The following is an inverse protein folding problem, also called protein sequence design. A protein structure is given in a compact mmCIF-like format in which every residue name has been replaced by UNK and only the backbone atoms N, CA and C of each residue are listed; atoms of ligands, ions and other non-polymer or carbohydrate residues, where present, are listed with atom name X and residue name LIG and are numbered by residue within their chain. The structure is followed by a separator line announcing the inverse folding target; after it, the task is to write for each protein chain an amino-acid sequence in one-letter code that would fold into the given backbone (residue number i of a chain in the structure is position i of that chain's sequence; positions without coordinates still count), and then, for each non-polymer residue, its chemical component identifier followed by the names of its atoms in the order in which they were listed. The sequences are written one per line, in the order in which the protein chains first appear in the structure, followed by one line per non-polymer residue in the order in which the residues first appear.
data_IF_233323603184
#
_entry.id   IF_233323603184
#
_cell.length_a   1.000
_cell.length_b   1.000
_cell.length_c   1.000
_cell.angle_alpha   90.00
_cell.angle_beta   90.00
_cell.angle_gamma   90.00
#
_symmetry.space_group_name_H-M   'P 1'
#
loop_
_entity.id
_entity.type
_entity.pdbx_description
1 polymer ?
#
# COMPACT_ATOMS: atom_id res chain seq x y z
N UNK A 1 -7.19 1.08 16.49
CA UNK A 1 -6.10 -0.13 15.92
C UNK A 1 -5.65 0.40 14.71
N UNK A 2 -4.08 0.45 14.59
CA UNK A 2 -3.55 0.47 13.87
C UNK A 2 -3.13 -0.71 12.67
N UNK A 3 -3.36 -0.22 10.82
CA UNK A 3 -3.45 -1.63 10.09
C UNK A 3 -2.69 -1.51 8.82
N UNK A 4 -1.63 -2.21 8.35
CA UNK A 4 -0.69 -2.47 7.63
C UNK A 4 -0.98 -2.90 6.29
N UNK A 5 -1.16 -2.98 5.44
CA UNK A 5 -1.47 -3.18 4.44
C UNK A 5 -0.39 -3.48 3.57
N UNK A 6 0.34 -4.48 3.06
CA UNK A 6 1.53 -4.73 2.18
C UNK A 6 0.81 -5.38 0.68
N UNK A 7 1.23 -4.82 -0.13
CA UNK A 7 1.24 -4.67 -1.74
C UNK A 7 2.26 -5.05 -2.54
N UNK A 8 2.51 -6.37 -3.05
CA UNK A 8 3.66 -6.79 -3.90
C UNK A 8 3.18 -6.39 -5.31
N UNK A 9 4.12 -5.72 -5.69
CA UNK A 9 3.73 -5.20 -7.36
C UNK A 9 4.04 -5.81 -8.28
N UNK A 10 3.66 -6.18 -9.05
CA UNK A 10 4.11 -6.89 -10.83
C UNK A 10 3.48 -6.04 -11.84
N UNK A 11 3.93 -6.61 -13.06
CA UNK A 11 3.70 -5.67 -14.22
C UNK A 11 2.21 -6.28 -14.29
N UNK A 12 1.38 -7.24 -14.26
CA UNK A 12 -0.09 -7.53 -14.78
C UNK A 12 -0.65 -8.05 -13.45
N UNK A 13 -0.15 -8.07 -12.07
CA UNK A 13 -1.23 -8.96 -11.28
C UNK A 13 -0.05 -7.98 -9.87
N UNK A 14 -1.38 -8.00 -9.02
CA UNK A 14 -0.66 -7.58 -7.57
C UNK A 14 -1.39 -8.44 -6.78
N UNK A 15 -0.44 -8.26 -5.09
CA UNK A 15 -0.75 -9.22 -4.13
C UNK A 15 -0.66 -8.01 -3.36
N UNK A 16 -1.88 -8.12 -2.09
CA UNK A 16 -1.98 -7.43 -1.01
C UNK A 16 -2.35 -8.26 0.21
N UNK A 17 -2.21 -7.82 1.19
CA UNK A 17 -2.51 -8.36 2.50
C UNK A 17 -2.78 -7.37 3.88
N UNK A 18 -3.08 -7.86 4.93
CA UNK A 18 -3.61 -6.59 5.92
C UNK A 18 -3.28 -6.92 7.01
N UNK A 19 -2.51 -6.89 7.80
CA UNK A 19 -2.66 -7.40 9.61
C UNK A 19 -2.70 -6.20 10.27
N UNK A 20 -3.14 -6.46 11.57
CA UNK A 20 -3.37 -5.46 12.53
C UNK A 20 -1.63 -5.15 13.27
N UNK A 21 -1.58 -4.01 13.80
CA UNK A 21 -0.77 -3.74 14.39
C UNK A 21 -0.49 -4.69 15.54
N UNK A 22 -0.86 -5.79 16.27
CA UNK A 22 -0.87 -6.87 16.73
C UNK A 22 -0.24 -7.70 15.90
N UNK A 23 -0.13 -7.76 14.92
CA UNK A 23 0.21 -9.23 13.84
C UNK A 23 -1.19 -10.14 13.70
N UNK A 24 -2.35 -9.44 13.67
CA UNK A 24 -3.23 -10.36 13.33
C UNK A 24 -3.37 -10.61 12.00
N UNK A 25 -3.60 -11.65 11.10
CA UNK A 25 -4.81 -11.56 9.76
C UNK A 25 -5.60 -11.15 10.16
N UNK A 26 -5.43 -9.94 9.25
CA UNK A 26 -7.19 -9.28 8.90
C UNK A 26 -7.80 -9.61 7.24
N UNK A 27 -6.59 -9.40 6.08
CA UNK A 27 -6.82 -9.16 5.09
C UNK A 27 -5.94 -10.77 4.67
N UNK A 28 -6.60 -11.68 4.56
CA UNK A 28 -5.65 -12.75 3.66
C UNK A 28 -5.07 -12.80 2.31
N UNK A 29 -4.01 -13.03 2.06
CA UNK A 29 -3.04 -12.89 0.70
C UNK A 29 -4.49 -12.84 -0.49
N UNK A 30 -4.43 -12.30 -1.51
CA UNK A 30 -4.96 -11.80 -2.39
C UNK A 30 -4.77 -11.20 -3.70
N UNK A 31 -4.93 -11.82 -4.68
CA UNK A 31 -4.30 -11.42 -6.18
C UNK A 31 -5.42 -10.66 -6.57
N UNK A 32 -4.75 -8.74 -7.45
CA UNK A 32 -6.07 -7.81 -8.14
C UNK A 32 -5.33 -7.96 -9.17
N UNK A 33 -5.41 -7.35 -10.21
CA UNK A 33 -5.37 -7.00 -11.85
C UNK A 33 -5.27 -5.47 -11.62
N UNK A 34 -3.90 -5.38 -12.15
CA UNK A 34 -3.71 -3.65 -12.59
C UNK A 34 -4.39 -2.57 -13.78
N UNK A 35 -5.60 -2.77 -13.21
CA UNK A 35 -6.68 -2.04 -13.39
C UNK A 35 -7.49 -1.52 -12.64
N UNK A 36 -8.82 -0.96 -13.38
CA UNK A 36 -9.46 -0.18 -12.21
C UNK A 36 -10.51 -0.82 -11.95
N UNK A 37 -10.54 -2.44 -12.36
CA UNK A 37 -11.34 -3.23 -11.60
C UNK A 37 -10.87 -4.06 -10.60
N UNK A 38 -9.42 -3.86 -10.85
CA UNK A 38 -8.43 -4.75 -9.33
C UNK A 38 -8.08 -3.73 -8.31
N UNK A 39 -8.25 -2.58 -8.96
CA UNK A 39 -8.00 -1.58 -7.80
C UNK A 39 -9.37 -1.26 -6.78
N UNK A 40 -10.55 -1.10 -7.60
CA UNK A 40 -11.84 -1.32 -6.63
C UNK A 40 -12.08 -2.56 -5.76
N UNK A 41 -11.28 -3.70 -6.30
CA UNK A 41 -11.41 -5.17 -5.39
C UNK A 41 -10.56 -4.67 -4.58
N UNK A 42 -9.41 -4.14 -4.23
CA UNK A 42 -8.74 -3.66 -3.52
C UNK A 42 -9.34 -2.89 -2.49
N UNK A 43 -9.70 -1.75 -3.07
CA UNK A 43 -10.33 -0.74 -2.14
C UNK A 43 -11.58 -1.20 -1.55
N UNK A 44 -12.62 -2.24 -2.08
CA UNK A 44 -13.76 -2.79 -1.35
C UNK A 44 -13.21 -3.54 -0.47
N UNK A 45 -12.03 -4.19 -0.26
CA UNK A 45 -11.84 -4.75 1.14
C UNK A 45 -10.95 -4.06 1.89
N UNK A 46 -10.45 -3.01 1.78
CA UNK A 46 -10.06 -2.15 2.42
C UNK A 46 -10.70 -1.13 3.18
N UNK A 47 -11.95 -0.50 2.84
CA UNK A 47 -13.13 -0.25 3.07
C UNK A 47 -13.53 -0.21 4.48
N UNK A 48 -13.30 -1.68 4.99
CA UNK A 48 -13.97 -2.12 6.14
C UNK A 48 -13.26 -1.51 7.28
N UNK A 49 -11.96 -0.97 7.28
CA UNK A 49 -11.57 -0.87 8.31
C UNK A 49 -11.01 0.64 9.02
N UNK A 50 -11.06 1.20 7.48
CA UNK A 50 -11.47 3.13 7.84
C UNK A 50 -9.60 3.46 6.96
N UNK A 51 -9.72 5.01 6.02
CA UNK A 51 -8.53 5.43 5.52
C UNK A 51 -7.50 5.74 6.64
N UNK A 52 -7.89 6.62 8.04
CA UNK A 52 -7.22 6.91 9.01
C UNK A 52 -6.30 6.32 10.08
N UNK A 53 -6.86 5.00 9.53
CA UNK A 53 -6.49 3.71 10.77
C UNK A 53 -5.25 2.63 9.60
N UNK A 54 -5.01 2.99 8.55
CA UNK A 54 -4.69 2.46 7.78
C UNK A 54 -3.69 2.86 6.75
N UNK A 55 -2.38 1.87 6.45
CA UNK A 55 -1.00 2.88 6.01
C UNK A 55 -0.35 1.16 4.54
N UNK A 56 -0.31 1.83 4.04
CA UNK A 56 -0.18 0.66 2.90
C UNK A 56 1.03 0.96 2.20
N UNK A 57 2.03 -0.27 2.52
CA UNK A 57 2.82 0.02 1.78
C UNK A 57 3.51 -1.11 0.75
N UNK A 58 3.57 -0.21 -0.15
CA UNK A 58 4.12 -1.07 -1.62
C UNK A 58 5.68 -1.32 -1.80
N UNK A 59 6.02 -2.46 -2.89
CA UNK A 59 7.34 -2.85 -2.90
C UNK A 59 7.34 -2.83 -4.49
N UNK A 60 7.94 -2.36 -5.05
CA UNK A 60 8.20 -2.17 -6.53
C UNK A 60 9.33 -2.05 -6.98
N UNK A 61 10.11 -2.77 -7.99
CA UNK A 61 11.26 -2.51 -8.99
C UNK A 61 11.53 -1.41 -9.70
N UNK A 62 10.02 -1.05 -10.31
CA UNK A 62 9.59 -0.55 -11.60
C UNK A 62 8.37 0.07 -11.38
N UNK A 63 7.87 0.42 -12.68
CA UNK A 63 6.54 1.71 -12.35
C UNK A 63 5.13 1.05 -12.42
N UNK A 64 5.44 0.14 -12.62
CA UNK A 64 4.06 -0.56 -12.42
C UNK A 64 3.01 -0.36 -11.27
N UNK A 65 3.38 0.19 -10.45
CA UNK A 65 2.31 0.74 -8.93
C UNK A 65 2.03 2.17 -8.88
N UNK A 66 2.80 2.75 -10.23
CA UNK A 66 2.52 4.03 -10.62
C UNK A 66 0.91 4.48 -10.16
N UNK A 67 0.28 4.12 -11.28
CA UNK A 67 -0.99 3.90 -10.92
C UNK A 67 -2.27 3.99 -9.65
N UNK A 68 -1.35 2.83 -9.14
CA UNK A 68 -2.54 2.51 -7.78
C UNK A 68 -1.96 3.67 -6.83
N UNK A 69 -0.36 3.37 -6.87
CA UNK A 69 -0.56 4.65 -5.92
C UNK A 69 -1.36 5.92 -5.78
N UNK A 70 -1.36 6.66 -7.06
CA UNK A 70 -2.36 7.39 -7.85
C UNK A 70 -3.43 7.34 -7.14
N UNK A 71 -4.07 5.97 -7.78
CA UNK A 71 -5.68 5.75 -7.15
C UNK A 71 -5.59 5.59 -5.51
N UNK A 72 -4.78 5.62 -4.94
CA UNK A 72 -5.06 5.25 -3.42
C UNK A 72 -4.78 6.72 -2.71
N UNK A 73 -3.56 7.35 -3.16
CA UNK A 73 -3.43 8.99 -2.71
C UNK A 73 -4.84 9.55 -2.95
N UNK A 74 -5.59 9.32 -4.20
CA UNK A 74 -6.81 10.16 -4.56
C UNK A 74 -7.71 9.91 -3.25
N UNK A 75 -7.38 8.72 -3.19
CA UNK A 75 -9.02 8.15 -1.97
C UNK A 75 -8.31 8.64 -0.78
N UNK A 76 -7.21 9.25 -0.75
CA UNK A 76 -6.56 9.64 0.81
C UNK A 76 -6.02 8.42 1.74
N UNK A 77 -5.58 7.55 1.08
CA UNK A 77 -4.94 6.93 1.72
C UNK A 77 -3.67 7.04 1.88
N UNK A 78 -2.78 6.88 3.31
CA UNK A 78 -1.85 6.84 3.07
C UNK A 78 -0.85 5.77 2.82
N UNK A 79 0.06 6.08 1.78
CA UNK A 79 0.79 4.84 1.05
C UNK A 79 2.46 5.71 1.14
N UNK A 80 3.29 4.15 1.50
CA UNK A 80 4.38 4.04 1.29
C UNK A 80 5.32 3.39 0.19
N UNK A 81 6.19 3.84 -0.06
CA UNK A 81 6.82 2.99 -1.29
C UNK A 81 8.12 2.47 -0.74
N UNK A 82 7.95 1.13 -0.67
CA UNK A 82 9.13 0.01 0.16
C UNK A 82 10.04 0.07 -1.21
N UNK A 83 11.39 0.27 -1.17
CA UNK A 83 12.32 -0.02 -2.46
C UNK A 83 13.81 -0.17 -1.38
N UNK A 84 14.43 -0.77 -1.93
CA UNK A 84 15.74 -0.55 -1.74
C UNK A 84 16.18 0.35 -0.32
N UNK A 85 16.14 1.25 -0.96
CA UNK A 85 15.93 2.83 -0.01
C UNK A 85 15.23 3.45 0.59
N UNK A 86 13.77 2.49 0.90
CA UNK A 86 13.17 2.58 1.92
C UNK A 86 12.15 4.21 1.88
N UNK A 87 11.82 4.75 0.90
CA UNK A 87 11.31 5.92 0.88
C UNK A 87 9.69 5.99 1.31
N UNK A 88 9.29 6.63 1.97
CA UNK A 88 7.89 6.99 2.12
C UNK A 88 7.53 8.61 1.61
N UNK A 89 6.14 7.90 0.84
CA UNK A 89 5.53 9.08 0.28
C UNK A 89 4.24 9.45 0.50
N UNK A 90 3.74 9.56 1.75
CA UNK A 90 2.71 10.04 2.45
C UNK A 90 2.80 11.42 2.36
N UNK A 91 4.04 11.82 2.50
CA UNK A 91 4.33 13.12 3.06
C UNK A 91 5.95 13.19 3.24
N UNK A 92 6.15 14.00 3.22
CA UNK A 92 7.40 14.58 3.11
C UNK A 92 8.23 14.17 4.37
N UNK A 93 8.16 14.78 4.95
CA UNK A 93 9.42 14.32 5.62
C UNK A 93 9.93 13.93 6.42
N UNK A 94 9.99 13.41 6.05
CA UNK A 94 10.72 12.78 6.48
C UNK A 94 11.81 12.27 6.67
N UNK A 95 11.75 12.19 6.86
CA UNK A 95 12.58 11.59 6.42
C UNK A 95 13.44 12.05 6.75
N UNK A 96 13.97 11.77 6.44
CA UNK A 96 14.71 11.78 6.86
C UNK A 96 15.43 11.49 7.28
N UNK A 97 16.00 11.69 6.78
CA UNK A 97 16.30 11.60 6.94
C UNK A 97 17.10 11.75 7.61
N UNK A 98 17.11 10.89 7.65
CA UNK A 98 17.29 10.06 8.04
C UNK A 98 18.01 10.32 7.54
N UNK A 99 17.97 9.12 7.69
CA UNK A 99 18.37 8.83 7.02
C UNK A 99 19.62 9.02 6.99
N UNK A 100 19.62 8.41 6.76
CA UNK A 100 20.77 8.19 6.69
C UNK A 100 20.80 7.49 6.89
N UNK A 101 21.17 6.56 6.79
CA UNK A 101 21.55 5.44 7.14
C UNK A 101 21.78 5.19 6.70
#
# INVERSE_FOLDING_TARGET
MKIFVGIDIAKLKHFAAAISSDGEILIEPFKFTNDADGFQLLLSKLEAFGKSNSIIGLESTAHYGDNLVRYLVAKFYQVCMLSPIKTCQMRKNNVRKRERY
#
